data_IF_363890966711
#
_entry.id   IF_363890966711
#
_cell.length_a   1.000
_cell.length_b   1.000
_cell.length_c   1.000
_cell.angle_alpha   90.00
_cell.angle_beta   90.00
_cell.angle_gamma   90.00
#
_symmetry.space_group_name_H-M   'P 1'
#
loop_
_entity.id
_entity.type
_entity.pdbx_description
1 polymer ?
#
# COMPACT_ATOMS: atom_id res chain seq x y z
N UNK A 1 -36.53 64.06 14.28
CA UNK A 1 -36.53 62.54 13.81
C UNK A 1 -36.34 62.34 12.48
N UNK A 2 -34.92 62.35 12.06
CA UNK A 2 -33.37 61.72 11.38
C UNK A 2 -32.44 60.98 11.25
N UNK A 3 -32.01 61.01 12.52
CA UNK A 3 -30.79 60.84 13.15
C UNK A 3 -30.59 59.23 13.08
N UNK A 4 -31.61 58.27 13.06
CA UNK A 4 -32.01 56.80 14.31
C UNK A 4 -31.84 55.97 12.74
N UNK A 5 -31.36 56.32 11.30
CA UNK A 5 -31.49 55.04 10.61
C UNK A 5 -29.76 55.21 10.46
N UNK A 6 -29.11 55.69 11.30
CA UNK A 6 -27.45 55.93 10.69
C UNK A 6 -26.80 55.00 11.88
N UNK A 7 -27.26 54.35 12.48
CA UNK A 7 -27.06 53.31 13.46
C UNK A 7 -26.70 52.03 13.50
N UNK A 8 -27.90 51.66 12.25
CA UNK A 8 -28.24 50.25 12.28
C UNK A 8 -26.86 49.96 11.23
N UNK A 9 -26.55 50.45 10.68
CA UNK A 9 -25.10 49.68 9.24
C UNK A 9 -24.10 49.52 10.29
N UNK A 10 -23.88 49.86 11.05
CA UNK A 10 -22.65 49.42 12.23
C UNK A 10 -21.99 48.42 12.52
N UNK A 11 -23.11 47.33 12.20
CA UNK A 11 -23.26 45.67 13.33
C UNK A 11 -22.86 44.89 12.46
N UNK A 12 -23.02 45.12 10.98
CA UNK A 12 -22.81 44.23 9.91
C UNK A 12 -20.92 43.43 9.56
N UNK A 13 -20.11 44.38 10.47
CA UNK A 13 -18.75 43.90 10.06
C UNK A 13 -18.33 43.15 10.86
N UNK A 14 -18.86 42.63 12.41
CA UNK A 14 -18.00 41.79 12.88
C UNK A 14 -18.24 40.22 12.53
N UNK A 15 -18.82 39.81 11.71
CA UNK A 15 -19.17 38.68 11.33
C UNK A 15 -18.62 37.62 10.19
N UNK A 16 -17.04 37.67 10.28
CA UNK A 16 -16.08 36.75 10.10
C UNK A 16 -15.06 36.97 11.09
N UNK A 17 -15.14 36.10 12.21
CA UNK A 17 -14.34 35.44 12.60
C UNK A 17 -13.98 34.42 11.70
N UNK A 18 -12.67 34.40 11.80
CA UNK A 18 -12.23 33.30 11.31
C UNK A 18 -12.76 31.88 11.66
N UNK A 19 -13.04 31.22 11.07
CA UNK A 19 -13.78 29.68 11.55
C UNK A 19 -11.79 29.23 11.66
N UNK A 20 -11.73 28.71 13.36
CA UNK A 20 -10.42 27.88 12.90
C UNK A 20 -11.05 26.77 13.14
N UNK A 21 -11.32 26.69 11.88
CA UNK A 21 -11.38 25.07 11.07
C UNK A 21 -10.26 24.77 12.01
N UNK A 22 -9.91 23.89 12.84
CA UNK A 22 -8.75 23.12 13.26
C UNK A 22 -8.05 22.49 11.81
N UNK A 23 -6.93 23.07 11.21
CA UNK A 23 -6.03 22.46 10.08
C UNK A 23 -6.18 21.26 10.44
N UNK A 24 -7.00 20.64 10.44
CA UNK A 24 -6.62 18.77 10.25
C UNK A 24 -6.02 18.52 9.32
N UNK A 25 -4.39 19.00 9.12
CA UNK A 25 -3.67 18.59 7.96
C UNK A 25 -3.91 17.20 7.69
N UNK A 26 -4.20 16.72 6.70
CA UNK A 26 -4.91 15.23 6.53
C UNK A 26 -3.65 15.08 5.57
N UNK A 27 -2.91 13.81 6.26
CA UNK A 27 -1.91 12.88 6.10
C UNK A 27 -2.23 12.27 4.58
N UNK A 28 -1.89 12.09 3.56
CA UNK A 28 -1.70 11.64 2.60
C UNK A 28 -0.76 9.64 2.67
N UNK A 29 -1.53 8.95 2.73
CA UNK A 29 -0.62 7.91 2.81
C UNK A 29 -0.91 6.87 1.41
N UNK A 30 0.19 6.54 0.62
CA UNK A 30 0.02 5.63 -0.69
C UNK A 30 0.94 4.83 -0.32
N UNK A 31 1.02 3.88 -0.35
CA UNK A 31 1.93 2.78 -0.09
C UNK A 31 1.73 1.36 -0.62
N UNK A 32 0.38 1.63 -0.83
CA UNK A 32 0.00 0.01 -1.25
C UNK A 32 0.52 -0.15 -2.89
N UNK A 33 1.13 -1.42 -2.96
CA UNK A 33 1.30 -2.46 -4.41
C UNK A 33 0.78 -3.63 -4.36
N UNK A 34 0.76 -4.28 -5.88
CA UNK A 34 -0.12 -5.20 -5.56
C UNK A 34 0.74 -6.13 -7.02
N UNK A 35 0.98 -7.27 -6.08
CA UNK A 35 2.11 -8.31 -7.01
C UNK A 35 0.82 -9.70 -7.76
N UNK A 36 0.78 -9.80 -9.10
CA UNK A 36 0.79 -11.04 -9.83
C UNK A 36 1.89 -11.45 -10.01
N UNK A 37 1.51 -13.04 -9.72
CA UNK A 37 2.17 -13.99 -10.06
C UNK A 37 1.65 -14.95 -11.05
N UNK A 38 2.79 -15.37 -12.12
CA UNK A 38 1.92 -15.83 -13.27
C UNK A 38 3.45 -17.05 -13.99
N UNK A 39 2.48 -18.17 -13.95
CA UNK A 39 3.74 -19.39 -14.71
C UNK A 39 4.43 -18.52 -15.92
N UNK A 40 4.88 -19.66 -16.33
CA UNK A 40 6.08 -19.15 -18.09
C UNK A 40 4.82 -18.92 -19.47
N UNK A 41 4.09 -19.72 -19.06
CA UNK A 41 2.32 -19.31 -20.12
C UNK A 41 1.57 -17.95 -20.04
N UNK A 42 2.51 -17.71 -18.75
CA UNK A 42 1.29 -16.02 -18.55
C UNK A 42 -0.28 -16.92 -17.41
N UNK A 43 -0.03 -18.14 -16.85
CA UNK A 43 -1.51 -18.40 -16.04
C UNK A 43 -1.13 -17.93 -14.78
N UNK A 44 -2.21 -17.21 -14.24
CA UNK A 44 -2.69 -17.06 -13.07
C UNK A 44 -2.09 -17.97 -11.70
N UNK A 45 -1.40 -17.99 -10.77
CA UNK A 45 -0.47 -18.57 -10.31
C UNK A 45 -1.24 -18.80 -9.12
N UNK A 46 -2.28 -17.44 -8.74
CA UNK A 46 -2.76 -16.90 -7.51
C UNK A 46 -4.41 -17.45 -7.23
N UNK A 47 -4.96 -17.53 -8.79
CA UNK A 47 -6.02 -17.50 -9.13
C UNK A 47 -6.47 -19.31 -8.37
N UNK A 48 -7.52 -19.64 -7.94
CA UNK A 48 -7.44 -21.29 -7.21
C UNK A 48 -7.97 -21.74 -8.30
N UNK A 49 -9.15 -20.87 -9.97
CA UNK A 49 -9.34 -21.96 -11.17
C UNK A 49 -8.45 -22.14 -11.81
N UNK A 50 -7.23 -21.70 -11.67
CA UNK A 50 -6.21 -22.19 -12.87
C UNK A 50 -5.32 -23.40 -12.02
N UNK A 51 -5.03 -24.77 -13.08
CA UNK A 51 -4.47 -25.61 -12.83
C UNK A 51 -2.89 -25.40 -12.74
N UNK A 52 -2.74 -26.17 -11.69
CA UNK A 52 -1.37 -25.58 -10.84
C UNK A 52 -1.50 -24.41 -9.48
N UNK A 53 -2.17 -23.93 -10.00
CA UNK A 53 -2.55 -22.98 -8.83
C UNK A 53 -1.90 -22.91 -7.36
N UNK A 54 -1.34 -22.05 -6.81
CA UNK A 54 -0.82 -22.04 -5.46
C UNK A 54 -1.98 -21.98 -4.48
N UNK A 55 -1.77 -23.02 -3.12
CA UNK A 55 -2.39 -22.60 -2.23
C UNK A 55 -2.40 -21.45 -1.47
N UNK A 56 -3.22 -20.63 -1.22
CA UNK A 56 -2.86 -19.50 -0.93
C UNK A 56 -2.49 -19.50 0.84
N UNK A 57 -2.87 -20.14 1.11
CA UNK A 57 -2.51 -20.42 3.03
C UNK A 57 -1.40 -21.62 3.01
N UNK A 58 -0.48 -21.58 1.88
CA UNK A 58 0.91 -22.50 1.62
C UNK A 58 2.16 -20.82 1.17
N UNK A 59 1.25 -19.83 1.13
CA UNK A 59 2.52 -18.29 1.09
C UNK A 59 2.34 -17.80 2.06
N UNK A 60 3.82 -17.53 2.76
CA UNK A 60 4.23 -17.22 4.01
C UNK A 60 4.70 -15.63 3.68
N UNK A 61 4.69 -15.13 4.90
CA UNK A 61 5.13 -13.56 4.70
C UNK A 61 6.35 -13.61 6.25
N UNK A 62 7.02 -13.05 5.42
CA UNK A 62 8.14 -13.06 6.96
C UNK A 62 9.26 -11.81 6.64
N UNK A 63 9.29 -11.39 7.98
CA UNK A 63 10.58 -9.88 7.64
C UNK A 63 11.90 -11.02 8.93
N UNK A 64 13.20 -10.85 8.84
CA UNK A 64 14.43 -10.93 9.41
C UNK A 64 14.46 -9.87 10.51
N UNK A 65 15.07 -10.60 11.90
CA UNK A 65 15.57 -9.53 12.71
C UNK A 65 16.67 -9.90 12.68
N UNK A 66 17.32 -8.91 13.63
CA UNK A 66 19.14 -8.43 13.57
C UNK A 66 20.00 -9.12 13.35
N UNK A 67 19.41 -10.54 13.60
CA UNK A 67 20.26 -12.36 14.11
C UNK A 67 20.10 -13.08 12.52
N UNK A 68 19.21 -12.51 11.83
CA UNK A 68 18.87 -12.96 10.41
C UNK A 68 17.45 -14.03 10.91
N UNK A 69 16.62 -14.39 12.05
CA UNK A 69 16.05 -14.95 12.05
C UNK A 69 14.98 -14.68 11.77
N UNK A 70 14.05 -15.71 11.16
CA UNK A 70 12.59 -14.94 10.45
C UNK A 70 11.52 -14.63 11.20
N UNK A 71 11.03 -13.70 11.24
CA UNK A 71 9.70 -13.49 12.07
C UNK A 71 8.77 -13.15 11.08
N UNK A 72 7.50 -13.84 11.58
CA UNK A 72 6.79 -14.18 11.01
C UNK A 72 5.21 -12.98 10.82
N UNK A 73 5.13 -12.47 9.39
CA UNK A 73 4.67 -11.45 9.55
C UNK A 73 3.42 -11.09 9.44
N UNK A 74 2.50 -12.47 9.47
CA UNK A 74 1.14 -13.30 9.46
C UNK A 74 0.98 -13.90 10.44
N UNK A 75 0.33 -13.72 11.61
CA UNK A 75 -0.58 -14.51 12.60
C UNK A 75 -1.85 -15.37 11.58
N UNK A 76 -2.04 -16.91 11.60
CA UNK A 76 -3.11 -17.45 11.26
C UNK A 76 -4.47 -16.87 10.84
N UNK A 77 -4.46 -15.47 11.20
CA UNK A 77 -6.23 -15.46 11.14
C UNK A 77 -6.06 -14.01 10.30
N UNK A 78 -4.72 -14.11 9.94
CA UNK A 78 -4.60 -12.98 8.46
C UNK A 78 -4.22 -13.19 7.44
N UNK A 79 -4.46 -14.41 7.14
CA UNK A 79 -4.42 -14.56 5.87
C UNK A 79 -5.14 -13.97 4.63
N UNK A 80 -5.08 -12.85 4.19
CA UNK A 80 -5.84 -11.90 3.38
C UNK A 80 -4.75 -11.22 2.73
N UNK A 81 -3.41 -11.65 2.47
CA UNK A 81 -2.77 -11.37 1.60
C UNK A 81 -3.08 -11.57 0.11
N UNK A 82 -3.18 -12.12 -0.45
CA UNK A 82 -3.91 -12.62 -1.56
C UNK A 82 -5.05 -12.19 -1.44
N UNK A 83 -5.56 -11.16 -2.69
CA UNK A 83 -7.25 -10.74 -2.70
C UNK A 83 -7.46 -10.92 -4.58
N UNK A 84 -8.59 -10.60 -4.05
CA UNK A 84 -9.35 -10.83 -6.01
C UNK A 84 -9.66 -9.54 -5.88
N UNK A 85 -9.38 -8.96 -7.07
CA UNK A 85 -10.29 -7.46 -7.78
C UNK A 85 -10.77 -7.99 -9.11
N UNK A 86 -11.88 -7.10 -9.65
CA UNK A 86 -12.20 -7.62 -10.74
C UNK A 86 -12.25 -6.23 -11.75
N UNK A 87 -11.62 -6.25 -12.62
CA UNK A 87 -11.25 -5.01 -13.73
C UNK A 87 -11.61 -5.37 -15.12
N UNK A 88 -12.96 -4.87 -15.56
CA UNK A 88 -13.26 -5.11 -16.81
C UNK A 88 -14.20 -6.34 -16.65
N UNK A 89 -15.09 -7.05 -15.44
CA UNK A 89 -15.37 -8.42 -15.97
C UNK A 89 -14.26 -9.40 -15.76
N UNK A 90 -13.02 -9.26 -15.29
CA UNK A 90 -11.85 -10.34 -15.07
C UNK A 90 -11.56 -10.43 -13.81
N UNK A 91 -11.52 -11.39 -12.99
CA UNK A 91 -11.02 -11.74 -12.15
C UNK A 91 -9.81 -11.59 -11.60
N UNK A 92 -9.03 -10.99 -11.32
CA UNK A 92 -7.48 -11.25 -10.82
C UNK A 92 -7.18 -11.37 -10.01
N UNK A 93 -6.19 -12.11 -9.43
CA UNK A 93 -5.76 -12.66 -7.91
C UNK A 93 -4.11 -12.06 -7.86
N UNK A 94 -4.28 -11.18 -6.61
CA UNK A 94 -2.50 -10.54 -6.52
C UNK A 94 -2.89 -10.01 -5.23
N UNK A 95 -1.25 -10.44 -4.71
CA UNK A 95 -1.05 -10.14 -3.46
C UNK A 95 -0.94 -8.71 -2.91
N UNK A 96 -1.85 -7.84 -2.05
CA UNK A 96 -1.84 -6.84 -1.90
C UNK A 96 -0.14 -6.51 -0.30
N UNK A 97 0.19 -5.86 -0.84
CA UNK A 97 1.09 -5.40 0.22
C UNK A 97 1.42 -3.84 0.66
N UNK A 98 0.84 -3.79 2.14
CA UNK A 98 0.64 -2.16 2.48
C UNK A 98 2.37 -2.38 3.20
N UNK A 99 3.16 -0.81 3.08
CA UNK A 99 4.13 -0.70 3.84
C UNK A 99 4.51 -1.18 5.05
N UNK A 100 3.45 -0.74 5.93
CA UNK A 100 2.95 -0.14 7.33
C UNK A 100 3.08 -1.28 8.26
N UNK A 101 3.30 -2.35 7.71
CA UNK A 101 2.83 -3.27 8.15
C UNK A 101 4.55 -3.87 9.46
N UNK A 102 5.38 -3.45 9.22
CA UNK A 102 6.65 -4.19 9.02
C UNK A 102 7.98 -3.00 9.20
N UNK A 103 7.49 -1.54 10.20
CA UNK A 103 8.36 -0.84 10.34
C UNK A 103 8.87 -0.68 11.17
N UNK A 104 10.45 -0.69 11.18
CA UNK A 104 11.25 -0.20 12.47
C UNK A 104 12.17 1.20 12.07
N UNK A 105 12.16 1.21 10.39
CA UNK A 105 12.94 2.56 10.16
C UNK A 105 11.05 2.94 9.25
N UNK A 106 11.65 4.44 9.03
CA UNK A 106 10.16 5.49 8.79
C UNK A 106 9.78 5.27 7.32
N UNK A 107 10.70 4.61 6.74
CA UNK A 107 11.14 5.08 4.90
C UNK A 107 11.72 3.95 4.26
N UNK A 108 12.08 2.98 4.77
CA UNK A 108 12.43 1.36 4.11
C UNK A 108 12.20 0.28 5.31
N UNK A 109 11.54 -0.84 3.96
CA UNK A 109 10.92 -1.93 4.07
C UNK A 109 11.32 -3.11 3.59
N UNK A 110 11.38 -4.59 4.21
CA UNK A 110 12.31 -5.27 3.37
C UNK A 110 11.09 -6.80 3.77
N UNK A 111 10.56 -7.23 3.07
CA UNK A 111 9.62 -8.44 3.56
C UNK A 111 10.04 -9.73 2.21
N UNK A 112 10.00 -10.70 2.76
CA UNK A 112 10.25 -12.05 2.10
C UNK A 112 9.37 -12.79 2.35
N UNK A 113 9.33 -13.53 0.99
CA UNK A 113 7.54 -14.09 0.45
C UNK A 113 8.03 -15.92 0.34
N UNK A 114 7.73 -16.59 0.92
CA UNK A 114 7.95 -18.00 1.04
C UNK A 114 6.64 -18.32 0.23
N UNK A 115 7.05 -18.94 -0.99
CA UNK A 115 6.18 -19.47 -2.19
C UNK A 115 6.13 -21.54 -1.76
N UNK A 116 4.81 -21.48 -2.58
CA UNK A 116 4.47 -23.10 -2.26
C UNK A 116 5.50 -24.17 -3.27
N UNK A 117 6.20 -23.45 -4.23
CA UNK A 117 7.43 -23.63 -4.77
C UNK A 117 8.55 -23.96 -4.04
N UNK A 118 8.86 -23.63 -3.05
CA UNK A 118 10.04 -24.10 -1.95
C UNK A 118 10.72 -22.82 -2.47
N UNK A 119 10.37 -21.66 -3.39
CA UNK A 119 11.15 -20.57 -3.58
C UNK A 119 11.22 -19.18 -2.25
N UNK A 120 11.98 -18.14 -2.14
CA UNK A 120 12.06 -17.44 -1.34
C UNK A 120 12.21 -16.12 -1.98
N UNK A 121 10.94 -15.07 -2.10
CA UNK A 121 11.24 -13.94 -2.86
C UNK A 121 11.29 -12.81 -2.04
N UNK A 122 12.54 -11.75 -2.17
CA UNK A 122 12.82 -10.58 -1.66
C UNK A 122 12.23 -9.62 -1.86
N UNK A 123 11.22 -8.87 -1.54
CA UNK A 123 10.91 -7.46 -1.78
C UNK A 123 11.04 -6.25 -0.68
N UNK A 124 11.77 -5.00 -1.57
CA UNK A 124 12.27 -4.67 -0.62
C UNK A 124 11.40 -2.80 -0.81
N UNK A 125 10.92 -2.28 -0.23
CA UNK A 125 10.28 -1.13 -0.59
C UNK A 125 10.59 0.22 -0.11
N UNK A 126 10.72 1.21 -0.94
CA UNK A 126 11.34 2.55 -0.16
C UNK A 126 10.03 3.50 -0.31
N UNK A 127 9.53 4.71 0.47
CA UNK A 127 9.05 5.23 0.88
C UNK A 127 9.67 6.85 1.21
N UNK A 128 8.80 8.26 0.76
CA UNK A 128 9.39 9.08 0.97
C UNK A 128 8.57 9.67 1.96
N UNK A 129 8.97 10.94 3.16
CA UNK A 129 8.24 11.22 3.90
C UNK A 129 8.03 12.95 2.91
N UNK A 130 6.89 13.13 3.36
CA UNK A 130 6.82 14.82 3.06
C UNK A 130 6.26 15.48 4.39
N UNK A 131 6.01 16.50 4.18
CA UNK A 131 5.76 17.44 5.53
C UNK A 131 4.11 16.56 5.78
N UNK A 132 3.31 16.12 5.34
CA UNK A 132 1.83 15.90 5.45
C UNK A 132 1.87 14.24 4.54
N UNK A 133 2.97 13.84 4.19
CA UNK A 133 2.43 12.45 3.68
C UNK A 133 3.76 11.18 3.58
N UNK A 134 3.09 10.39 3.48
CA UNK A 134 4.05 8.87 3.23
C UNK A 134 3.57 7.99 2.21
N UNK A 135 4.49 8.39 1.01
CA UNK A 135 4.02 7.80 -0.26
C UNK A 135 5.21 7.02 -0.53
N UNK A 136 5.09 6.01 -1.17
CA UNK A 136 5.86 4.96 -2.19
C UNK A 136 6.30 5.73 -3.33
N UNK A 137 8.02 4.97 -2.98
CA UNK A 137 9.11 5.55 -3.85
C UNK A 137 9.65 4.38 -4.67
N UNK A 138 9.96 3.34 -4.27
CA UNK A 138 10.70 2.41 -5.03
C UNK A 138 10.50 1.27 -4.87
N UNK A 139 10.43 0.20 -5.52
CA UNK A 139 9.99 -0.82 -5.05
C UNK A 139 11.34 -2.42 -6.02
N UNK A 140 11.89 -2.80 -5.22
CA UNK A 140 12.72 -3.72 -5.64
C UNK A 140 12.27 -5.23 -5.22
N UNK A 141 12.28 -6.10 -6.58
CA UNK A 141 11.90 -7.38 -6.42
C UNK A 141 13.47 -8.06 -6.43
N UNK A 142 13.88 -9.35 -5.48
CA UNK A 142 15.57 -10.11 -5.45
C UNK A 142 16.20 -8.66 -5.98
N UNK A 143 16.25 -7.69 -5.79
CA UNK A 143 17.36 -6.84 -5.45
C UNK A 143 17.10 -5.95 -6.91
N UNK A 144 15.92 -6.37 -7.55
CA UNK A 144 16.25 -5.58 -9.29
C UNK A 144 14.70 -4.40 -9.00
N UNK A 145 15.45 -3.54 -9.63
CA UNK A 145 14.31 -2.24 -9.57
C UNK A 145 12.95 -2.43 -10.53
N UNK A 146 11.73 -2.48 -9.99
CA UNK A 146 10.53 -3.25 -10.83
C UNK A 146 9.54 -2.47 -10.94
N UNK A 147 9.62 -1.62 -9.54
CA UNK A 147 8.23 -0.24 -9.42
C UNK A 147 9.37 1.33 -9.18
N UNK A 148 9.24 2.46 -9.96
CA UNK A 148 9.43 3.68 -9.15
C UNK A 148 8.05 4.49 -9.58
N UNK A 149 8.27 6.00 -8.83
CA UNK A 149 7.49 6.70 -9.34
C UNK A 149 7.11 7.04 -10.68
N UNK A 150 8.21 6.91 -11.78
CA UNK A 150 7.71 7.08 -13.10
C UNK A 150 6.29 6.20 -13.78
N UNK A 151 6.14 5.39 -12.81
CA UNK A 151 5.53 4.01 -13.34
C UNK A 151 4.29 4.72 -13.03
N UNK A 152 2.94 4.26 -14.15
CA UNK A 152 1.76 4.91 -13.97
C UNK A 152 0.70 3.49 -13.44
N UNK A 153 1.07 2.44 -12.89
CA UNK A 153 0.58 1.05 -12.72
C UNK A 153 0.94 0.95 -11.30
N UNK A 154 0.69 0.14 -10.17
CA UNK A 154 0.66 0.14 -9.19
C UNK A 154 1.12 -1.61 -9.03
N UNK A 155 0.67 -2.37 -10.17
CA UNK A 155 0.85 -3.48 -10.54
C UNK A 155 2.24 -4.34 -11.04
N UNK A 156 2.49 -4.71 -10.11
CA UNK A 156 4.08 -5.74 -11.12
C UNK A 156 3.47 -6.99 -10.93
N UNK A 157 4.13 -7.54 -12.46
CA UNK A 157 3.65 -9.08 -12.91
C UNK A 157 4.99 -9.51 -12.60
N UNK A 158 5.30 -10.59 -11.89
CA UNK A 158 6.58 -11.34 -11.54
C UNK A 158 6.17 -12.65 -12.57
N UNK A 159 7.36 -13.00 -13.01
CA UNK A 159 6.84 -14.35 -14.11
C UNK A 159 7.91 -15.84 -12.86
N UNK A 160 6.89 -16.98 -12.97
CA UNK A 160 7.72 -18.03 -12.15
C UNK A 160 7.77 -19.47 -12.73
#
# INVERSE_FOLDING_TARGET
MKNIFLLLSLIILSGCTENNDGDVSSTTIDLLFMLEYKNEQGEDLLNPLTKGAWKTDEIQFFALDEGGSPIILAEEKINHFVNMAEDKGQKKYCIWFVYSYFVKDATTSVVYIALPNGDTDKIEVWAKRGKNSLVKDQLLYNDVLVWDRSHLDDRIVIIK
#
